data_IF_540788131081
#
_entry.id   IF_540788131081
#
_cell.length_a   1.000
_cell.length_b   1.000
_cell.length_c   1.000
_cell.angle_alpha   90.00
_cell.angle_beta   90.00
_cell.angle_gamma   90.00
#
_symmetry.space_group_name_H-M   'P 1'
#
loop_
_entity.id
_entity.type
_entity.pdbx_description
1 polymer ?
#
# COMPACT_ATOMS: atom_id res chain seq x y z
N UNK A 1 25.96 -6.83 -2.44
CA UNK A 1 25.16 -5.32 -2.21
C UNK A 1 24.14 -5.10 -2.88
N UNK A 2 22.89 -5.21 -2.28
CA UNK A 2 21.69 -5.59 -3.25
C UNK A 2 21.69 -4.22 -4.21
N UNK A 3 21.05 -4.03 -4.82
CA UNK A 3 20.21 -3.30 -6.10
C UNK A 3 19.36 -2.43 -5.58
N UNK A 4 18.80 -1.36 -5.80
CA UNK A 4 18.11 -0.29 -5.49
C UNK A 4 17.23 0.02 -6.39
N UNK A 5 15.86 0.17 -6.40
CA UNK A 5 15.11 0.30 -7.06
C UNK A 5 14.39 1.71 -6.74
N UNK A 6 13.96 2.91 -6.95
CA UNK A 6 13.49 4.06 -6.38
C UNK A 6 12.02 4.25 -7.37
N UNK A 7 10.41 4.30 -7.05
CA UNK A 7 9.63 3.94 -7.06
C UNK A 7 9.41 5.61 -6.70
N UNK A 8 9.03 6.54 -7.72
CA UNK A 8 8.21 8.12 -7.16
C UNK A 8 6.50 8.34 -8.43
N UNK A 9 6.66 9.11 -8.08
CA UNK A 9 5.11 9.12 -8.45
C UNK A 9 4.87 10.81 -9.10
N UNK A 10 4.09 11.01 -10.01
CA UNK A 10 3.40 12.28 -10.68
C UNK A 10 2.30 12.56 -10.60
N UNK A 11 1.87 13.62 -11.29
CA UNK A 11 0.66 14.28 -11.94
C UNK A 11 -0.25 14.65 -10.96
N UNK A 12 -0.77 13.02 -10.30
CA UNK A 12 -1.55 13.41 -9.01
C UNK A 12 -1.05 12.21 -7.89
N UNK A 13 -2.01 11.95 -6.96
CA UNK A 13 -1.43 11.41 -5.70
C UNK A 13 -2.46 10.03 -6.49
N UNK A 14 -1.91 8.82 -5.40
CA UNK A 14 -3.53 7.82 -5.57
C UNK A 14 -3.35 7.14 -6.74
N UNK A 15 -2.43 7.21 -7.61
CA UNK A 15 -2.21 6.81 -8.78
C UNK A 15 -1.63 4.93 -9.11
N UNK A 16 -1.75 4.45 -7.46
CA UNK A 16 -1.47 2.95 -7.22
C UNK A 16 0.01 2.78 -7.32
N UNK A 17 1.17 3.73 -6.56
CA UNK A 17 2.69 3.38 -6.61
C UNK A 17 3.20 2.44 -5.59
N UNK A 18 2.38 2.14 -4.31
CA UNK A 18 2.02 0.87 -3.68
C UNK A 18 2.09 -0.19 -3.84
N UNK A 19 0.74 -0.26 -4.99
CA UNK A 19 0.65 -1.51 -5.51
C UNK A 19 1.54 -2.00 -6.77
N UNK A 20 2.07 -0.69 -7.21
CA UNK A 20 3.47 -1.32 -8.42
C UNK A 20 4.27 -1.43 -8.22
N UNK A 21 4.86 -0.93 -6.54
CA UNK A 21 5.93 -1.91 -5.62
C UNK A 21 5.48 -2.72 -5.54
N UNK A 22 4.47 -3.20 -4.80
CA UNK A 22 3.85 -4.66 -4.34
C UNK A 22 4.14 -5.51 -5.50
N UNK A 23 3.72 -5.13 -6.97
CA UNK A 23 3.59 -6.11 -7.89
C UNK A 23 5.00 -6.07 -8.48
N UNK A 24 5.94 -5.42 -8.84
CA UNK A 24 7.05 -5.49 -9.14
C UNK A 24 8.16 -6.26 -7.81
N UNK A 25 7.67 -6.31 -6.85
CA UNK A 25 8.75 -7.22 -5.91
C UNK A 25 8.33 -8.54 -6.23
N UNK A 26 6.76 -8.94 -5.87
CA UNK A 26 5.88 -10.74 -6.85
C UNK A 26 6.55 -10.70 -7.73
N UNK A 27 6.75 -9.54 -8.80
CA UNK A 27 7.04 -10.11 -10.27
C UNK A 27 8.65 -10.74 -10.19
N UNK A 28 9.50 -10.15 -9.62
CA UNK A 28 11.06 -10.21 -9.90
C UNK A 28 11.07 -11.54 -8.50
N UNK A 29 10.61 -11.48 -7.60
CA UNK A 29 10.35 -13.32 -6.82
C UNK A 29 10.38 -14.38 -7.68
N UNK A 30 9.04 -13.91 -8.71
CA UNK A 30 8.84 -15.30 -9.65
C UNK A 30 10.13 -15.22 -10.67
N UNK A 31 11.19 -14.78 -10.71
CA UNK A 31 12.35 -14.62 -11.35
C UNK A 31 13.65 -15.44 -10.63
N UNK A 32 12.78 -15.75 -9.05
CA UNK A 32 14.13 -16.18 -7.90
C UNK A 32 14.81 -14.86 -7.22
N UNK A 33 14.75 -13.85 -7.63
CA UNK A 33 15.24 -12.71 -6.82
C UNK A 33 14.47 -12.39 -5.32
N UNK A 34 15.32 -12.90 -4.26
CA UNK A 34 15.08 -11.93 -2.76
C UNK A 34 15.13 -10.18 -2.68
N UNK A 35 13.85 -10.22 -2.71
CA UNK A 35 13.11 -8.89 -2.96
C UNK A 35 12.90 -8.15 -0.95
N UNK A 36 13.23 -6.80 -1.22
CA UNK A 36 12.56 -6.30 0.21
C UNK A 36 12.03 -4.83 -0.41
N UNK A 37 11.22 -3.65 0.34
CA UNK A 37 10.25 -3.14 0.05
C UNK A 37 10.31 -2.33 1.18
N UNK A 38 10.21 -0.84 0.86
CA UNK A 38 10.36 0.33 2.05
C UNK A 38 9.33 1.06 1.46
N UNK A 39 8.82 2.08 2.30
CA UNK A 39 7.97 3.22 2.18
C UNK A 39 8.42 4.50 2.93
N UNK A 40 8.99 5.23 2.10
CA UNK A 40 9.32 6.45 2.55
C UNK A 40 8.30 7.64 2.22
N UNK A 41 7.54 8.07 3.53
CA UNK A 41 6.43 9.23 3.58
C UNK A 41 7.14 10.65 4.00
N UNK A 42 6.16 11.54 2.83
CA UNK A 42 6.83 12.81 3.44
C UNK A 42 5.84 13.79 4.44
N UNK A 43 5.23 13.22 4.93
CA UNK A 43 4.35 12.88 6.28
C UNK A 43 5.15 13.48 7.44
N UNK A 44 4.63 14.34 8.50
CA UNK A 44 5.65 14.80 9.34
C UNK A 44 5.61 14.00 10.69
N UNK A 45 4.04 13.41 10.66
CA UNK A 45 3.75 12.06 11.70
C UNK A 45 4.92 11.13 12.15
N UNK A 46 5.78 11.36 13.69
CA UNK A 46 6.40 10.07 13.47
C UNK A 46 6.05 8.58 13.23
N UNK A 47 5.16 8.73 13.56
CA UNK A 47 4.12 7.31 13.46
C UNK A 47 2.85 7.70 12.81
N UNK A 48 1.91 6.85 11.73
CA UNK A 48 1.00 7.53 11.72
C UNK A 48 0.05 6.95 13.03
N UNK A 49 -0.10 6.25 14.14
CA UNK A 49 -1.15 5.97 15.30
C UNK A 49 -1.48 6.97 15.36
N UNK A 50 -1.20 8.29 15.74
CA UNK A 50 -2.09 9.80 15.37
C UNK A 50 -2.62 10.15 14.51
N UNK A 51 -2.18 9.26 13.45
CA UNK A 51 -3.71 9.87 12.33
C UNK A 51 -5.11 9.41 12.37
N UNK A 52 -6.18 10.14 11.90
CA UNK A 52 -7.55 9.07 11.70
C UNK A 52 -7.49 8.57 10.79
N UNK A 53 -8.23 7.25 10.76
CA UNK A 53 -8.09 6.14 9.67
C UNK A 53 -9.05 6.90 8.55
N UNK A 54 -9.72 7.60 8.66
CA UNK A 54 -10.42 8.60 7.36
C UNK A 54 -9.81 9.10 6.31
N UNK A 55 -8.60 9.61 7.01
CA UNK A 55 -7.40 10.60 6.48
C UNK A 55 -6.44 9.71 5.63
N UNK A 56 -5.71 8.31 6.26
CA UNK A 56 -4.71 8.09 5.97
C UNK A 56 -5.17 6.11 5.51
N UNK A 57 -6.31 6.10 5.50
CA UNK A 57 -6.71 4.46 5.97
C UNK A 57 -6.45 4.00 7.31
N UNK A 58 -5.68 2.58 6.76
CA UNK A 58 -5.70 1.62 8.65
C UNK A 58 -4.25 1.99 8.55
N UNK A 59 -3.70 1.51 10.12
CA UNK A 59 -2.63 1.26 10.42
C UNK A 59 -2.27 -0.02 10.35
N UNK A 60 -1.04 -0.35 9.72
CA UNK A 60 -0.64 -1.42 9.70
C UNK A 60 0.24 -1.79 11.09
N UNK A 61 0.13 -3.18 11.27
CA UNK A 61 1.30 -3.77 12.37
C UNK A 61 2.27 -4.54 12.25
N UNK A 62 3.17 -4.31 11.90
CA UNK A 62 4.12 -5.20 11.73
C UNK A 62 4.90 -6.06 13.01
N UNK A 63 5.51 -7.19 12.60
CA UNK A 63 5.62 -8.47 13.68
C UNK A 63 6.56 -8.17 14.71
N UNK A 64 7.10 -6.87 14.39
CA UNK A 64 8.12 -6.20 15.45
C UNK A 64 7.79 -5.06 15.95
N UNK A 65 5.92 -5.05 15.84
CA UNK A 65 5.43 -4.01 16.50
C UNK A 65 5.57 -2.61 16.81
N UNK A 66 6.09 -2.37 15.03
CA UNK A 66 6.02 -1.10 14.58
C UNK A 66 4.55 -0.36 13.97
N UNK A 67 4.04 0.60 14.51
CA UNK A 67 2.99 0.87 13.62
C UNK A 67 3.38 1.88 12.17
N UNK A 68 3.17 1.66 11.00
CA UNK A 68 3.10 2.06 10.16
C UNK A 68 2.14 2.25 8.97
N UNK A 69 2.37 2.64 7.89
CA UNK A 69 1.56 3.25 6.60
C UNK A 69 0.91 1.52 5.98
N UNK A 70 -0.59 1.96 5.70
CA UNK A 70 -1.04 1.11 4.80
C UNK A 70 0.20 0.11 3.43
N UNK A 71 0.82 1.18 2.91
CA UNK A 71 1.35 0.57 2.01
C UNK A 71 2.49 -0.97 1.92
N UNK A 72 2.54 -1.13 3.90
CA UNK A 72 3.74 -2.41 4.16
C UNK A 72 2.48 -3.41 4.37
N UNK A 73 1.90 -3.28 4.17
CA UNK A 73 0.67 -4.33 4.18
C UNK A 73 0.38 -4.87 2.79
N UNK A 74 0.36 -3.90 1.82
CA UNK A 74 0.30 -4.16 0.63
C UNK A 74 1.20 -5.23 0.43
N UNK A 75 3.04 -4.85 0.39
CA UNK A 75 4.04 -5.33 0.31
C UNK A 75 4.13 -6.53 1.16
N UNK A 76 4.02 -7.20 1.82
CA UNK A 76 3.58 -8.19 2.77
C UNK A 76 2.55 -9.31 1.76
N UNK A 77 1.40 -8.55 2.02
CA UNK A 77 0.57 -9.30 0.68
C UNK A 77 0.85 -10.35 -0.64
N UNK A 78 1.79 -9.06 -0.87
CA UNK A 78 2.01 -9.69 -2.39
C UNK A 78 3.60 -10.27 -2.81
N UNK A 79 4.83 -10.28 -1.47
CA UNK A 79 5.72 -10.92 -1.36
C UNK A 79 5.38 -11.83 -0.25
N UNK A 80 4.89 -12.01 0.31
CA UNK A 80 4.92 -13.40 1.18
C UNK A 80 6.03 -12.77 2.42
N UNK A 81 6.67 -11.68 2.06
CA UNK A 81 8.09 -11.38 3.40
C UNK A 81 7.40 -10.55 4.56
N UNK A 82 7.57 -10.80 5.66
CA UNK A 82 7.18 -9.76 6.88
C UNK A 82 7.73 -8.46 6.39
N UNK A 83 7.21 -7.60 6.36
CA UNK A 83 7.81 -6.06 6.82
C UNK A 83 8.13 -6.30 8.03
N UNK A 84 9.21 -4.80 8.40
CA UNK A 84 9.88 -4.39 9.61
C UNK A 84 9.12 -3.15 10.24
N UNK A 85 9.80 -2.55 10.99
CA UNK A 85 9.60 -1.18 11.44
C UNK A 85 10.80 -0.47 10.79
N UNK A 86 11.43 -0.75 10.08
CA UNK A 86 13.09 -0.77 9.53
C UNK A 86 12.53 -0.26 8.03
N UNK A 87 11.50 -0.55 7.43
CA UNK A 87 10.91 -0.88 6.29
C UNK A 87 10.17 0.15 6.28
N UNK A 88 9.63 1.45 7.12
CA UNK A 88 8.81 2.71 6.81
C UNK A 88 9.73 3.19 7.67
N UNK A 89 9.65 4.69 7.31
CA UNK A 89 10.02 5.86 8.09
C UNK A 89 9.22 6.70 7.11
N UNK A 90 8.91 8.56 7.99
CA UNK A 90 8.18 9.39 7.69
C UNK A 90 9.52 10.48 7.45
N UNK A 91 9.22 11.75 6.65
CA UNK A 91 9.51 12.90 7.81
C UNK A 91 9.82 12.86 9.12
N UNK A 92 8.69 13.47 9.62
CA UNK A 92 8.63 12.98 11.19
C UNK A 92 10.06 12.55 11.75
N UNK A 93 9.89 11.08 11.57
CA UNK A 93 10.82 10.09 12.26
C UNK A 93 12.51 10.27 11.63
N UNK A 94 12.52 10.80 10.82
CA UNK A 94 14.05 11.26 10.32
C UNK A 94 14.03 13.05 10.70
N UNK A 95 13.23 13.83 10.67
CA UNK A 95 13.65 15.63 11.05
C UNK A 95 13.95 14.94 13.31
N UNK A 96 12.79 13.99 13.82
CA UNK A 96 13.31 13.52 14.78
C UNK A 96 14.45 13.53 15.53
N UNK A 97 15.33 12.18 14.66
CA UNK A 97 16.64 11.62 14.53
C UNK A 97 17.50 12.48 14.72
N UNK A 98 17.60 13.58 13.26
CA UNK A 98 18.45 14.71 12.93
C UNK A 98 18.34 15.46 13.96
N UNK A 99 17.62 16.23 14.75
CA UNK A 99 17.28 17.47 15.91
C UNK A 99 17.64 16.43 17.36
N UNK A 100 17.71 15.29 17.55
CA UNK A 100 17.62 14.58 18.67
C UNK A 100 19.57 13.90 19.08
N UNK A 101 19.94 13.77 17.34
CA UNK A 101 21.35 13.96 17.14
C UNK A 101 22.20 15.12 17.70
N UNK A 102 21.14 16.59 16.88
CA UNK A 102 22.20 17.29 17.21
C UNK A 102 22.07 17.72 18.56
N UNK A 103 20.53 17.84 19.51
CA UNK A 103 21.05 18.34 20.73
C UNK A 103 22.04 17.46 21.11
N UNK A 104 21.91 15.88 21.17
CA UNK A 104 22.97 15.37 22.01
C UNK A 104 24.50 15.47 21.69
N UNK A 105 24.59 16.47 20.39
CA UNK A 105 26.20 17.41 20.18
C UNK A 105 26.83 16.07 19.24
N UNK A 106 26.24 14.94 18.37
CA UNK A 106 26.93 14.59 17.68
C UNK A 106 27.50 15.08 16.63
N UNK A 107 27.01 16.25 16.15
CA UNK A 107 27.19 16.90 15.03
C UNK A 107 28.20 18.15 15.15
N UNK A 108 29.11 18.25 16.68
CA UNK A 108 30.40 18.33 17.29
C UNK A 108 30.00 20.09 17.30
N UNK A 109 28.73 20.73 16.95
CA UNK A 109 28.66 22.20 16.78
C UNK A 109 29.00 23.02 16.19
N UNK A 110 28.90 21.76 14.84
CA UNK A 110 28.70 22.76 13.65
C UNK A 110 27.03 22.78 13.37
N UNK A 111 26.71 23.92 12.10
CA UNK A 111 25.23 23.90 11.75
C UNK A 111 24.79 22.86 11.11
N UNK A 112 23.59 22.37 11.26
CA UNK A 112 22.62 21.38 10.87
C UNK A 112 22.18 21.53 9.97
N UNK A 113 22.16 21.36 8.57
CA UNK A 113 21.28 21.81 7.52
C UNK A 113 20.51 20.44 6.75
N UNK A 114 19.51 20.75 5.69
CA UNK A 114 18.60 20.04 4.89
C UNK A 114 19.77 18.69 3.93
N UNK A 115 20.41 19.76 3.50
CA UNK A 115 22.08 19.17 3.24
C UNK A 115 23.03 19.24 3.87
N UNK A 116 23.65 18.61 4.08
CA UNK A 116 23.65 16.83 3.75
C UNK A 116 23.07 16.05 5.49
N UNK A 117 22.68 16.62 6.27
CA UNK A 117 22.24 16.03 7.34
C UNK A 117 20.74 15.41 7.33
N UNK A 118 19.60 15.80 6.82
CA UNK A 118 18.83 14.96 6.43
C UNK A 118 18.82 14.34 5.21
N UNK A 119 19.13 14.96 4.36
CA UNK A 119 19.33 13.30 3.34
C UNK A 119 20.45 12.34 3.97
N UNK A 120 21.33 12.77 4.28
CA UNK A 120 22.14 11.43 5.15
C UNK A 120 21.27 10.41 6.16
N UNK A 121 20.55 11.24 6.74
CA UNK A 121 20.02 10.45 7.60
C UNK A 121 18.91 9.84 6.64
N UNK A 122 18.01 10.26 5.65
CA UNK A 122 17.12 8.91 4.42
C UNK A 122 18.17 8.16 3.80
N UNK A 123 19.17 8.50 3.42
CA UNK A 123 20.21 7.32 2.53
C UNK A 123 20.70 6.58 3.85
N UNK A 124 20.96 6.52 5.00
CA UNK A 124 21.17 5.92 5.92
C UNK A 124 20.49 4.72 6.31
N UNK A 125 19.04 5.11 6.42
CA UNK A 125 17.53 4.47 6.42
C UNK A 125 17.67 3.80 4.91
N UNK A 126 17.45 4.46 3.72
CA UNK A 126 17.68 3.76 2.35
C UNK A 126 18.45 2.00 2.10
N UNK A 127 20.25 2.38 2.99
CA UNK A 127 21.08 1.45 2.79
C UNK A 127 21.05 0.12 3.85
N UNK A 128 20.06 0.49 5.00
CA UNK A 128 20.82 0.26 6.65
C UNK A 128 19.80 -1.00 6.19
N UNK A 129 20.65 -2.34 6.77
CA UNK A 129 20.06 -3.75 6.77
C UNK A 129 19.20 -4.22 5.71
N UNK A 130 19.58 -4.54 4.55
CA UNK A 130 19.13 -5.22 3.62
C UNK A 130 18.53 -6.96 3.58
N UNK A 131 19.36 -7.09 4.95
CA UNK A 131 19.12 -8.56 5.13
C UNK A 131 19.98 -9.27 3.93
N UNK A 132 19.24 -10.81 3.16
CA UNK A 132 19.62 -10.97 2.37
C UNK A 132 19.14 -10.99 0.98
N UNK A 133 18.39 -9.15 0.75
CA UNK A 133 17.88 -9.30 -0.09
C UNK A 133 18.53 -8.90 -1.82
N UNK A 134 18.82 -9.14 -2.46
CA UNK A 134 19.16 -8.72 -3.58
C UNK A 134 18.79 -7.34 -4.16
N UNK A 135 17.47 -7.51 -4.21
CA UNK A 135 16.98 -6.07 -5.02
C UNK A 135 15.95 -5.26 -3.82
N UNK A 136 16.20 -3.89 -2.75
CA UNK A 136 15.48 -3.26 -2.48
C UNK A 136 14.60 -2.52 -3.28
N UNK A 137 13.11 -2.76 -2.78
CA UNK A 137 12.82 -1.74 -3.92
C UNK A 137 12.10 -0.42 -2.68
N UNK A 138 12.25 0.94 -2.91
CA UNK A 138 12.16 1.86 -2.19
C UNK A 138 10.96 3.20 -3.40
N UNK A 139 9.27 2.93 -2.10
CA UNK A 139 8.47 3.57 -3.15
C UNK A 139 8.89 5.47 -2.16
N UNK A 140 8.52 6.20 -2.96
CA UNK A 140 8.77 7.50 -2.56
C UNK A 140 7.32 7.59 -2.43
N UNK A 141 6.95 8.69 -1.34
CA UNK A 141 5.83 8.63 -1.13
C UNK A 141 5.93 10.10 -1.58
N UNK A 142 4.19 10.69 -1.37
CA UNK A 142 3.85 12.21 -2.14
C UNK A 142 4.04 12.13 -3.52
N UNK A 143 4.20 13.19 -3.95
CA UNK A 143 3.72 13.90 -5.52
C UNK A 143 5.67 14.49 -6.37
N UNK A 144 6.30 14.15 -7.20
CA UNK A 144 7.14 14.87 -7.85
C UNK A 144 6.51 16.57 -8.50
N UNK A 145 7.10 17.54 -7.69
CA UNK A 145 6.55 18.75 -7.66
C UNK A 145 6.47 19.28 -6.30
N UNK A 146 6.05 18.55 -5.22
CA UNK A 146 5.73 18.65 -3.97
C UNK A 146 6.54 19.20 -3.26
N UNK A 147 6.94 20.34 -2.32
CA UNK A 147 7.64 20.51 -1.76
C UNK A 147 7.89 19.60 -0.77
N UNK A 148 7.20 18.72 0.20
CA UNK A 148 7.11 18.04 1.07
C UNK A 148 8.42 16.34 0.55
N UNK A 149 8.59 16.41 -0.81
CA UNK A 149 9.44 15.27 -0.84
C UNK A 149 10.47 15.74 -1.26
N UNK A 150 10.91 17.09 -1.17
CA UNK A 150 12.62 17.25 -2.08
C UNK A 150 13.74 16.64 -1.29
N UNK A 151 13.36 16.35 -0.10
CA UNK A 151 14.51 15.92 0.62
C UNK A 151 14.48 14.27 0.26
N UNK A 152 13.28 13.86 0.05
CA UNK A 152 13.55 12.21 -0.28
C UNK A 152 14.65 11.82 -1.99
N UNK A 153 13.70 12.96 -2.72
CA UNK A 153 14.29 12.74 -4.29
C UNK A 153 15.65 13.21 -4.00
N UNK A 154 16.22 14.48 -3.53
CA UNK A 154 17.30 15.03 -3.68
C UNK A 154 18.80 13.45 -3.06
N UNK A 155 17.59 13.03 -1.80
CA UNK A 155 18.36 11.71 -1.41
C UNK A 155 18.84 10.68 -1.88
N UNK A 156 18.00 10.09 -3.07
CA UNK A 156 17.66 9.32 -3.87
C UNK A 156 18.78 9.31 -5.15
N UNK A 157 18.61 10.70 -5.47
CA UNK A 157 19.56 11.16 -6.29
C UNK A 157 20.70 11.15 -5.79
N UNK A 158 21.71 11.43 -4.83
CA UNK A 158 22.35 11.65 -4.22
C UNK A 158 23.15 9.89 -4.11
N UNK A 159 22.05 8.95 -3.85
CA UNK A 159 22.74 7.93 -4.03
C UNK A 159 22.72 7.09 -5.21
N UNK A 160 22.37 7.75 -6.21
CA UNK A 160 22.26 7.13 -7.27
C UNK A 160 23.74 7.42 -8.13
N UNK A 161 24.13 8.11 -7.28
CA UNK A 161 25.48 9.02 -7.82
C UNK A 161 26.87 7.97 -6.90
N UNK A 162 26.41 7.70 -5.80
CA UNK A 162 27.40 7.57 -4.72
C UNK A 162 27.23 5.10 -5.06
N UNK A 163 26.20 4.87 -5.48
CA UNK A 163 26.07 3.47 -5.63
C UNK A 163 27.02 2.92 -6.99
N UNK A 164 27.66 1.97 -7.24
CA UNK A 164 28.12 1.59 -8.51
C UNK A 164 27.51 1.62 -9.29
N UNK A 165 27.80 1.76 -10.77
CA UNK A 165 27.25 1.60 -12.14
C UNK A 165 26.10 0.68 -12.25
N UNK A 166 24.78 0.83 -12.41
CA UNK A 166 23.46 -0.69 -12.55
C UNK A 166 23.02 -1.47 -10.99
N UNK A 167 23.64 -0.10 -9.98
CA UNK A 167 22.48 -0.78 -8.82
C UNK A 167 21.76 -0.02 -8.12
N UNK A 168 21.51 1.26 -9.09
CA UNK A 168 20.51 1.86 -9.26
C UNK A 168 19.66 1.70 -10.30
N UNK A 169 18.59 1.63 -9.95
CA UNK A 169 17.06 2.30 -11.10
C UNK A 169 16.00 3.17 -10.42
N UNK A 170 15.33 3.97 -11.56
CA UNK A 170 14.46 4.70 -11.20
C UNK A 170 12.88 4.28 -12.09
N UNK A 171 11.89 4.07 -11.68
CA UNK A 171 10.71 4.13 -11.87
C UNK A 171 9.66 5.37 -11.52
N UNK A 172 9.46 5.83 -12.86
CA UNK A 172 8.30 6.99 -12.27
C UNK A 172 7.14 6.70 -12.71
N UNK A 173 6.13 6.85 -11.98
CA UNK A 173 4.62 6.47 -11.96
C UNK A 173 3.80 7.29 -12.21
N UNK A 174 3.28 7.20 -13.71
CA UNK A 174 2.46 8.60 -14.25
C UNK A 174 1.07 8.44 -14.70
N UNK A 175 0.42 9.24 -15.07
CA UNK A 175 -1.00 9.24 -15.70
C UNK A 175 -0.97 9.96 -17.16
N UNK A 176 -1.42 9.27 -17.35
CA UNK A 176 -1.92 9.06 -19.41
C UNK A 176 -3.55 9.28 -19.06
N UNK A 177 -4.17 10.38 -18.91
CA UNK A 177 -5.98 10.45 -18.69
C UNK A 177 -6.29 10.67 -20.84
N UNK A 178 -7.12 9.98 -20.42
CA UNK A 178 -8.50 10.17 -21.64
C UNK A 178 -9.28 11.05 -21.13
N UNK A 179 -9.56 12.07 -22.62
CA UNK A 179 -9.86 13.51 -22.55
C UNK A 179 -11.30 13.09 -23.24
N UNK A 180 -12.65 12.56 -22.80
CA UNK A 180 -13.87 12.69 -23.55
C UNK A 180 -13.97 13.67 -24.49
N UNK A 181 -14.18 14.62 -24.56
CA UNK A 181 -14.42 16.02 -25.29
C UNK A 181 -13.29 15.83 -26.51
N UNK A 182 -11.90 15.30 -26.24
CA UNK A 182 -11.26 15.50 -27.65
C UNK A 182 -11.25 13.77 -27.91
N UNK A 183 -11.65 12.85 -27.70
CA UNK A 183 -11.40 11.45 -28.09
C UNK A 183 -10.05 10.66 -27.88
N UNK A 184 -9.35 11.37 -27.39
CA UNK A 184 -7.90 10.97 -27.57
C UNK A 184 -7.05 10.92 -25.76
N UNK A 185 -6.05 10.10 -25.64
CA UNK A 185 -4.64 9.88 -24.14
C UNK A 185 -4.30 11.20 -24.48
N UNK A 186 -4.23 11.76 -23.24
CA UNK A 186 -3.39 12.90 -23.30
C UNK A 186 -1.98 12.34 -22.82
N UNK A 187 -0.59 12.61 -23.19
CA UNK A 187 0.22 12.14 -22.96
C UNK A 187 1.69 13.36 -22.51
N UNK A 188 0.63 14.44 -22.42
CA UNK A 188 1.33 15.79 -21.72
C UNK A 188 1.92 16.10 -20.41
N UNK A 189 0.78 15.13 -19.69
CA UNK A 189 0.79 15.20 -17.95
C UNK A 189 1.84 14.52 -17.76
N UNK A 190 2.53 13.09 -18.62
CA UNK A 190 3.36 12.36 -18.46
C UNK A 190 4.93 13.25 -18.49
N UNK A 191 4.86 13.94 -19.79
CA UNK A 191 6.06 14.76 -20.27
C UNK A 191 6.28 15.71 -19.00
N UNK A 192 4.96 16.43 -18.67
CA UNK A 192 5.76 17.64 -17.68
C UNK A 192 5.71 16.79 -16.22
N UNK A 193 5.39 16.05 -15.83
CA UNK A 193 6.16 15.15 -14.53
C UNK A 193 7.54 14.74 -14.77
N UNK A 194 8.05 14.12 -16.01
CA UNK A 194 9.37 13.32 -16.18
C UNK A 194 10.11 14.67 -16.19
N UNK A 195 9.46 16.26 -17.21
CA UNK A 195 10.82 17.21 -16.97
C UNK A 195 10.90 17.55 -15.18
N UNK A 196 9.79 17.83 -14.62
CA UNK A 196 10.08 18.04 -13.13
C UNK A 196 11.25 17.35 -12.42
N UNK A 197 10.89 15.76 -12.46
CA UNK A 197 12.03 14.49 -12.38
C UNK A 197 13.42 15.27 -12.56
N UNK A 198 13.54 15.11 -13.92
CA UNK A 198 14.98 15.88 -14.45
C UNK A 198 15.51 16.85 -14.37
N UNK A 199 14.40 18.15 -13.71
CA UNK A 199 14.94 19.41 -13.06
C UNK A 199 15.55 18.96 -11.76
N UNK A 200 15.61 18.48 -11.48
CA UNK A 200 16.21 17.62 -9.83
C UNK A 200 16.97 16.81 -10.03
N UNK A 201 17.34 16.56 -11.44
CA UNK A 201 19.04 15.46 -11.57
C UNK A 201 18.18 14.34 -11.48
N UNK A 202 17.22 13.88 -11.34
CA UNK A 202 16.64 12.35 -12.00
C UNK A 202 16.36 11.91 -13.25
N UNK A 203 17.00 11.26 -13.67
CA UNK A 203 16.29 10.09 -15.03
C UNK A 203 16.02 9.38 -15.15
N UNK A 204 14.16 8.81 -15.03
CA UNK A 204 14.23 7.86 -15.09
C UNK A 204 14.30 6.61 -15.96
N UNK A 205 14.18 5.54 -15.50
CA UNK A 205 15.08 4.23 -16.24
C UNK A 205 13.55 3.70 -16.91
N UNK A 206 12.17 3.87 -16.25
CA UNK A 206 11.10 3.19 -16.94
C UNK A 206 10.13 4.85 -16.51
N UNK A 207 8.84 4.44 -17.38
CA UNK A 207 7.81 5.17 -17.04
C UNK A 207 6.40 4.33 -16.81
N UNK A 208 6.00 4.07 -15.44
CA UNK A 208 4.77 3.53 -15.42
C UNK A 208 3.64 4.35 -15.65
N UNK A 209 2.71 4.19 -16.71
CA UNK A 209 1.90 5.31 -17.48
C UNK A 209 0.53 4.49 -17.05
N UNK A 210 -0.04 5.02 -16.03
CA UNK A 210 -1.41 4.34 -15.62
C UNK A 210 -2.51 4.85 -16.74
N UNK A 211 -3.56 4.60 -17.22
CA UNK A 211 -4.35 4.20 -18.34
C UNK A 211 -6.07 3.64 -17.99
N UNK A 212 -6.77 4.07 -18.38
CA UNK A 212 -7.99 3.13 -18.21
C UNK A 212 -7.97 2.27 -19.66
N UNK A 213 -7.46 2.62 -20.52
CA UNK A 213 -7.36 1.78 -21.38
C UNK A 213 -5.49 1.43 -22.91
N UNK A 214 -5.68 0.86 -23.56
CA UNK A 214 -4.88 0.44 -24.33
C UNK A 214 -3.72 1.79 -24.77
N UNK A 215 -2.47 2.06 -24.66
CA UNK A 215 -1.57 3.38 -25.18
C UNK A 215 -1.81 3.27 -26.30
N UNK A 216 -1.62 4.42 -27.51
CA UNK A 216 -1.88 3.83 -28.73
C UNK A 216 -0.23 3.86 -29.10
N UNK A 217 0.64 3.08 -30.03
CA UNK A 217 1.50 3.08 -30.58
C UNK A 217 2.67 4.30 -30.51
N UNK A 218 1.83 5.16 -31.74
CA UNK A 218 2.37 6.37 -31.63
C UNK A 218 2.28 7.59 -30.22
N UNK A 219 1.37 7.67 -29.42
CA UNK A 219 1.24 8.10 -28.11
C UNK A 219 2.64 7.60 -27.23
N UNK A 220 2.87 6.11 -27.20
CA UNK A 220 3.89 5.22 -26.53
C UNK A 220 5.11 6.26 -26.79
N UNK A 221 5.51 6.16 -28.65
CA UNK A 221 6.74 6.43 -29.04
C UNK A 221 6.67 8.22 -28.57
N UNK A 222 5.65 9.05 -28.46
CA UNK A 222 5.99 10.45 -28.34
C UNK A 222 6.25 10.24 -27.06
N UNK A 223 5.62 9.79 -25.86
CA UNK A 223 6.04 9.79 -24.30
C UNK A 223 7.46 9.23 -24.74
N UNK A 224 8.23 8.43 -25.17
CA UNK A 224 9.32 8.21 -25.05
C UNK A 224 10.52 9.25 -25.85
N UNK A 225 10.40 9.06 -26.82
CA UNK A 225 10.89 10.51 -27.22
C UNK A 225 11.10 12.20 -26.67
N UNK A 226 9.65 12.94 -25.85
CA UNK A 226 9.50 13.79 -25.02
C UNK A 226 10.24 13.25 -23.52
N UNK A 227 10.14 12.32 -23.30
CA UNK A 227 10.62 12.11 -21.76
C UNK A 227 12.28 11.53 -21.88
N UNK A 228 13.22 11.08 -23.26
CA UNK A 228 14.12 10.96 -23.63
C UNK A 228 14.52 9.29 -22.73
N UNK A 229 13.41 8.77 -23.04
CA UNK A 229 13.58 7.06 -22.50
C UNK A 229 13.43 6.23 -23.47
N UNK A 230 13.48 5.05 -23.46
CA UNK A 230 13.48 4.26 -24.83
C UNK A 230 11.88 3.92 -24.53
N UNK A 231 11.85 3.47 -26.16
CA UNK A 231 9.89 3.12 -26.29
C UNK A 231 9.32 1.90 -25.37
N UNK A 232 10.50 0.66 -25.57
CA UNK A 232 10.34 -0.05 -24.37
C UNK A 232 10.05 0.17 -22.73
N UNK A 233 10.91 1.31 -22.77
CA UNK A 233 11.06 1.63 -20.95
C UNK A 233 9.59 2.51 -20.51
N UNK A 234 8.51 2.77 -21.55
CA UNK A 234 7.48 3.24 -21.75
C UNK A 234 6.41 2.12 -21.44
N UNK A 235 5.64 1.65 -20.09
CA UNK A 235 5.14 0.70 -19.25
C UNK A 235 3.87 1.23 -19.46
N UNK A 236 2.90 0.19 -19.87
CA UNK A 236 1.21 0.61 -19.98
C UNK A 236 1.04 0.13 -18.76
N UNK A 237 0.56 0.87 -18.01
CA UNK A 237 -0.05 0.64 -16.57
C UNK A 237 -1.48 0.00 -16.66
N UNK A 238 -2.40 -0.33 -17.49
CA UNK A 238 -3.87 -0.35 -17.61
C UNK A 238 -4.23 -0.93 -16.66
N UNK A 239 -5.67 -0.36 -16.46
CA UNK A 239 -6.67 -0.71 -15.08
C UNK A 239 -7.11 -2.35 -15.34
N UNK A 240 -6.70 -3.23 -14.07
CA UNK A 240 -7.49 -4.07 -14.23
C UNK A 240 -8.05 -4.39 -13.44
N UNK A 241 -8.59 -5.83 -13.52
CA UNK A 241 -10.41 -5.77 -12.67
C UNK A 241 -9.86 -6.55 -11.14
N UNK A 242 -8.69 -7.18 -10.69
CA UNK A 242 -8.03 -7.00 -9.97
C UNK A 242 -6.43 -7.01 -9.65
N UNK A 243 -6.32 -6.79 -8.44
CA UNK A 243 -4.95 -6.18 -7.85
C UNK A 243 -3.86 -7.04 -8.53
N UNK A 244 -4.25 -8.70 -8.32
CA UNK A 244 -3.53 -9.79 -8.27
C UNK A 244 -3.22 -10.06 -10.00
N UNK A 245 -4.03 -9.24 -11.03
CA UNK A 245 -3.51 -9.44 -12.49
C UNK A 245 -2.12 -8.22 -12.89
N UNK A 246 -2.45 -7.70 -11.65
CA UNK A 246 -1.23 -6.24 -11.75
C UNK A 246 0.20 -6.98 -12.29
N UNK A 247 0.62 -7.65 -11.39
CA UNK A 247 2.13 -8.93 -11.66
C UNK A 247 2.31 -9.33 -13.16
N UNK A 248 1.11 -10.12 -13.40
CA UNK A 248 1.13 -10.53 -14.88
C UNK A 248 1.27 -9.00 -15.96
N UNK A 249 0.54 -8.57 -16.46
CA UNK A 249 0.49 -6.99 -16.52
C UNK A 249 1.62 -6.61 -16.97
N UNK A 250 2.02 -6.54 -16.06
CA UNK A 250 3.47 -5.53 -15.73
C UNK A 250 4.44 -6.75 -16.37
N UNK A 251 4.78 -8.18 -16.21
CA UNK A 251 5.36 -8.81 -17.13
C UNK A 251 5.49 -8.90 -18.84
N UNK A 252 3.44 -8.73 -19.45
CA UNK A 252 3.43 -9.01 -20.44
C UNK A 252 4.25 -7.53 -21.15
N UNK A 253 3.40 -6.42 -20.63
CA UNK A 253 4.50 -4.92 -20.92
C UNK A 253 5.54 -4.61 -20.66
N UNK A 254 6.67 -5.55 -19.96
CA UNK A 254 8.46 -5.76 -20.52
C UNK A 254 9.15 -4.80 -19.07
N UNK A 255 7.80 -4.82 -18.00
CA UNK A 255 8.73 -3.87 -17.45
C UNK A 255 10.19 -4.40 -16.28
N UNK A 256 9.72 -5.48 -15.62
CA UNK A 256 10.89 -6.67 -14.92
C UNK A 256 12.14 -6.55 -16.05
N UNK A 257 12.12 -6.91 -17.34
CA UNK A 257 12.89 -7.02 -18.34
C UNK A 257 13.68 -5.39 -18.71
N UNK A 258 12.74 -4.28 -18.37
CA UNK A 258 13.86 -3.32 -18.92
C UNK A 258 14.44 -2.62 -17.65
N UNK A 259 13.76 -3.18 -16.41
CA UNK A 259 14.79 -2.96 -15.50
C UNK A 259 15.61 -3.86 -15.21
N UNK A 260 15.36 -5.04 -14.94
CA UNK A 260 16.79 -6.20 -15.25
C UNK A 260 17.99 -5.17 -16.23
N UNK A 261 17.47 -4.93 -17.30
CA UNK A 261 18.67 -4.50 -17.90
C UNK A 261 19.20 -3.04 -17.64
N UNK A 262 18.24 -1.90 -17.40
CA UNK A 262 19.20 -1.32 -16.22
C UNK A 262 19.84 -1.33 -14.89
N UNK A 263 20.00 -2.89 -14.54
CA UNK A 263 20.55 -3.23 -13.56
C UNK A 263 21.68 -4.05 -14.39
N UNK A 264 21.86 -3.84 -15.65
CA UNK A 264 22.85 -5.01 -16.35
C UNK A 264 22.60 -6.19 -16.13
N UNK A 265 21.28 -6.89 -15.93
CA UNK A 265 21.07 -8.32 -15.37
C UNK A 265 20.04 -9.22 -16.56
N UNK A 266 20.55 -8.56 -18.04
CA UNK A 266 19.88 -9.11 -19.23
C UNK A 266 20.52 -10.25 -19.19
N UNK A 267 19.33 -11.10 -19.42
CA UNK A 267 19.07 -12.63 -19.85
C UNK A 267 18.59 -13.94 -18.61
N UNK A 268 18.13 -12.84 -17.37
CA UNK A 268 17.83 -13.44 -16.43
C UNK A 268 16.84 -14.67 -17.03
N UNK A 269 16.25 -15.44 -16.36
CA UNK A 269 15.22 -16.45 -16.64
C UNK A 269 13.89 -15.65 -16.37
N UNK A 270 13.04 -16.56 -17.35
CA UNK A 270 11.74 -15.76 -17.11
C UNK A 270 10.92 -16.51 -16.35
N UNK A 271 10.04 -15.53 -15.99
CA UNK A 271 9.08 -15.42 -14.80
C UNK A 271 8.41 -16.27 -14.12
N UNK A 272 8.14 -17.07 -13.27
CA UNK A 272 7.05 -18.85 -13.16
C UNK A 272 6.06 -17.68 -12.44
N UNK A 273 5.20 -17.22 -13.39
CA UNK A 273 3.75 -16.99 -12.94
C UNK A 273 2.20 -17.51 -12.98
N UNK A 274 2.71 -18.65 -12.73
CA UNK A 274 1.92 -19.95 -12.61
C UNK A 274 0.67 -19.82 -11.40
N UNK A 275 1.41 -19.42 -10.47
CA UNK A 275 0.51 -18.98 -8.80
C UNK A 275 -0.40 -18.01 -9.07
N UNK A 276 -0.10 -16.95 -9.41
CA UNK A 276 -0.46 -15.49 -9.96
C UNK A 276 -1.45 -15.62 -10.72
N UNK A 277 -1.28 -17.04 -11.88
CA UNK A 277 -2.77 -17.00 -12.82
C UNK A 277 -3.91 -17.90 -12.28
N UNK A 278 -3.31 -18.79 -11.57
CA UNK A 278 -4.31 -19.75 -10.39
C UNK A 278 -5.02 -18.32 -9.48
N UNK A 279 -4.58 -17.47 -8.95
CA UNK A 279 -5.09 -16.60 -7.88
C UNK A 279 -6.14 -15.81 -8.56
N UNK A 280 -5.37 -15.71 -10.38
CA UNK A 280 -6.73 -14.76 -11.06
C UNK A 280 -8.10 -15.11 -11.35
N UNK A 281 -7.54 -16.75 -11.86
CA UNK A 281 -8.70 -17.43 -12.23
C UNK A 281 -9.77 -17.69 -10.84
N UNK A 282 -9.55 -18.29 -9.87
CA UNK A 282 -10.19 -17.93 -8.65
C UNK A 282 -10.50 -17.01 -8.26
N UNK A 283 -10.29 -15.74 -8.49
CA UNK A 283 -10.90 -14.35 -8.38
C UNK A 283 -11.81 -14.14 -9.55
N UNK A 284 -11.60 -14.52 -10.59
CA UNK A 284 -12.78 -14.32 -11.67
C UNK A 284 -13.36 -15.08 -11.87
N UNK A 285 -13.66 -16.39 -11.73
CA UNK A 285 -14.62 -17.41 -11.74
C UNK A 285 -14.49 -18.71 -10.25
N UNK A 286 -15.29 -17.57 -9.49
CA UNK A 286 -15.69 -18.56 -8.16
C UNK A 286 -16.76 -19.57 -8.60
N UNK A 287 -16.67 -20.31 -7.48
CA UNK A 287 -18.27 -21.67 -7.48
C UNK A 287 -19.10 -21.08 -6.80
N UNK A 288 -19.22 -20.34 -6.16
CA UNK A 288 -20.19 -19.97 -5.54
C UNK A 288 -19.79 -18.46 -4.54
N UNK A 289 -20.80 -17.78 -4.05
CA UNK A 289 -20.68 -16.66 -3.25
C UNK A 289 -21.04 -16.60 -1.74
N UNK A 290 -20.68 -15.71 -0.80
CA UNK A 290 -20.71 -15.87 0.49
C UNK A 290 -20.94 -13.97 0.67
N UNK A 291 -22.08 -13.59 1.47
CA UNK A 291 -21.97 -12.28 2.35
C UNK A 291 -21.80 -12.52 3.73
N UNK A 292 -20.97 -11.37 4.04
CA UNK A 292 -20.37 -11.25 5.58
C UNK A 292 -20.84 -9.89 5.51
N UNK A 293 -21.47 -9.31 6.95
CA UNK A 293 -21.65 -8.03 7.05
C UNK A 293 -20.63 -7.80 8.16
N UNK A 294 -19.88 -6.35 8.05
CA UNK A 294 -19.20 -5.79 8.87
C UNK A 294 -19.59 -4.61 9.69
N UNK A 295 -19.64 -4.97 10.70
CA UNK A 295 -20.19 -3.55 11.81
C UNK A 295 -19.38 -3.25 12.34
N UNK A 296 -18.79 -1.80 11.75
CA UNK A 296 -17.85 -0.99 11.88
C UNK A 296 -18.29 0.40 12.31
N UNK A 297 -17.73 1.41 12.68
CA UNK A 297 -17.54 2.48 12.57
C UNK A 297 -16.78 3.27 11.77
N UNK A 298 -16.31 2.86 10.55
CA UNK A 298 -15.91 3.56 9.63
C UNK A 298 -16.02 3.08 7.88
N UNK A 299 -17.54 3.32 7.93
CA UNK A 299 -17.60 2.21 6.97
C UNK A 299 -18.07 2.91 5.18
N UNK A 300 -17.84 4.25 5.59
CA UNK A 300 -17.79 5.24 4.29
C UNK A 300 -16.05 4.83 3.41
N UNK A 301 -15.25 4.55 4.12
CA UNK A 301 -14.02 4.25 3.62
C UNK A 301 -12.91 2.80 3.56
N UNK A 302 -13.36 2.08 2.48
CA UNK A 302 -12.56 0.88 2.49
C UNK A 302 -11.20 0.89 2.62
N UNK A 303 -10.39 2.21 2.65
CA UNK A 303 -8.92 1.76 2.91
C UNK A 303 -8.92 1.82 4.65
N UNK A 304 -9.91 2.19 5.22
CA UNK A 304 -9.70 2.19 6.85
C UNK A 304 -9.97 0.25 7.16
N UNK A 305 -10.37 -0.42 6.67
CA UNK A 305 -10.27 -2.05 6.75
C UNK A 305 -9.56 -2.54 6.02
N UNK A 306 -8.64 -2.21 5.17
CA UNK A 306 -8.01 -2.55 3.97
C UNK A 306 -7.27 -4.10 4.46
N UNK A 307 -6.59 -4.52 5.24
CA UNK A 307 -6.32 -5.96 5.47
C UNK A 307 -7.72 -6.85 5.83
N UNK A 308 -8.23 -6.52 6.53
CA UNK A 308 -9.87 -7.08 6.82
C UNK A 308 -10.26 -7.55 5.46
N UNK A 309 -10.38 -6.13 4.36
CA UNK A 309 -10.85 -6.80 3.16
C UNK A 309 -10.35 -7.52 2.50
N UNK A 310 -8.63 -7.67 2.40
CA UNK A 310 -8.23 -8.76 1.90
C UNK A 310 -7.77 -9.99 2.35
N UNK A 311 -8.01 -9.60 3.47
CA UNK A 311 -8.00 -11.26 4.58
C UNK A 311 -9.09 -11.90 4.40
N UNK A 312 -10.46 -11.70 4.03
CA UNK A 312 -11.62 -11.96 3.80
C UNK A 312 -11.67 -12.52 1.94
N UNK A 313 -11.12 -11.25 1.35
CA UNK A 313 -10.83 -11.93 0.13
C UNK A 313 -9.97 -13.21 0.11
N UNK A 314 -8.69 -13.07 0.45
CA UNK A 314 -8.03 -14.32 0.17
C UNK A 314 -8.79 -15.87 0.47
N UNK A 315 -9.60 -15.30 2.04
CA UNK A 315 -10.36 -16.68 2.62
C UNK A 315 -11.11 -17.09 1.50
N UNK A 316 -11.68 -16.25 0.72
CA UNK A 316 -12.93 -16.45 -0.49
C UNK A 316 -11.77 -17.24 -1.91
N UNK A 317 -10.34 -16.70 -1.88
CA UNK A 317 -9.64 -17.22 -2.93
C UNK A 317 -9.43 -18.60 -2.58
N UNK A 318 -8.96 -19.00 -1.24
CA UNK A 318 -8.61 -20.56 -0.94
C UNK A 318 -9.61 -21.35 -1.07
N UNK A 319 -10.99 -20.82 -0.94
CA UNK A 319 -12.24 -21.73 -0.90
C UNK A 319 -12.95 -21.52 -2.16
N UNK A 320 -12.50 -21.19 -3.71
CA UNK A 320 -13.07 -20.59 -4.58
C UNK A 320 -14.58 -20.29 -4.53
N UNK A 321 -14.58 -18.94 -3.31
CA UNK A 321 -15.89 -18.61 -3.15
C UNK A 321 -15.83 -16.92 -4.11
N UNK A 322 -16.82 -15.72 -3.92
CA UNK A 322 -16.50 -14.77 -3.75
C UNK A 322 -17.21 -14.12 -2.50
N UNK A 323 -16.34 -13.81 -1.47
CA UNK A 323 -16.69 -13.16 -0.06
C UNK A 323 -17.30 -11.37 -0.68
N UNK A 324 -18.49 -11.62 -0.60
CA UNK A 324 -19.59 -10.29 -0.57
C UNK A 324 -19.50 -9.39 0.56
N UNK A 325 -18.97 -8.37 0.92
CA UNK A 325 -19.39 -7.60 2.17
C UNK A 325 -19.87 -6.94 2.25
N UNK A 326 -20.72 -6.84 3.23
CA UNK A 326 -21.91 -5.74 3.48
C UNK A 326 -21.69 -4.80 4.53
N UNK A 327 -21.02 -3.73 4.68
CA UNK A 327 -20.67 -2.71 5.16
C UNK A 327 -22.18 -1.50 6.13
N UNK A 328 -22.01 -2.09 7.45
CA UNK A 328 -23.11 -1.74 8.47
C UNK A 328 -22.11 -0.78 9.48
N UNK A 329 -22.95 0.47 9.82
CA UNK A 329 -22.80 1.20 10.25
C UNK A 329 -23.21 1.20 11.58
N UNK A 330 -22.78 0.81 13.01
CA UNK A 330 -22.31 0.08 14.16
C UNK A 330 -23.36 0.98 14.59
N UNK A 331 -23.89 2.66 14.75
CA UNK A 331 -24.70 3.63 14.98
C UNK A 331 -26.06 3.39 14.68
N UNK A 332 -26.03 2.73 13.50
CA UNK A 332 -27.59 2.51 12.64
C UNK A 332 -28.03 1.41 13.75
N UNK A 333 -27.66 0.68 14.81
CA UNK A 333 -28.05 -0.53 15.52
C UNK A 333 -28.56 0.40 16.82
N UNK A 334 -28.12 1.52 17.08
CA UNK A 334 -28.43 1.86 18.87
C UNK A 334 -30.42 2.47 18.52
N UNK A 335 -30.58 1.10 19.40
CA UNK A 335 -31.90 1.20 19.78
C UNK A 335 -33.28 0.43 19.09
N UNK A 336 -32.70 -0.08 17.35
CA UNK A 336 -33.09 -0.61 17.05
C UNK A 336 -33.02 -2.19 16.84
N UNK A 337 -33.93 -3.47 16.78
CA UNK A 337 -33.42 -4.60 16.56
C UNK A 337 -32.94 -4.96 15.31
N UNK A 338 -31.77 -5.10 15.19
CA UNK A 338 -30.77 -5.10 13.36
C UNK A 338 -31.08 -6.15 12.36
N UNK A 339 -32.90 -7.02 12.98
CA UNK A 339 -33.15 -7.82 11.65
C UNK A 339 -32.99 -7.77 10.30
N UNK A 340 -33.70 -6.28 9.82
CA UNK A 340 -34.16 -6.17 7.98
C UNK A 340 -32.19 -6.43 7.89
N UNK A 341 -31.45 -5.57 8.58
CA UNK A 341 -29.98 -5.35 7.52
C UNK A 341 -29.12 -6.59 8.13
N UNK A 342 -29.35 -7.55 8.52
CA UNK A 342 -28.83 -8.61 8.69
C UNK A 342 -29.74 -9.78 8.37
N UNK A 343 -30.54 -10.19 7.87
CA UNK A 343 -31.66 -11.18 7.44
C UNK A 343 -30.95 -11.83 6.72
N UNK A 344 -30.09 -11.36 5.46
CA UNK A 344 -29.65 -12.10 3.79
C UNK A 344 -28.25 -12.50 4.23
N UNK A 345 -27.51 -12.46 5.20
CA UNK A 345 -26.11 -12.33 5.75
C UNK A 345 -25.69 -13.79 5.82
N UNK A 346 -24.61 -14.45 5.59
CA UNK A 346 -24.32 -15.86 6.20
C UNK A 346 -23.34 -15.62 7.16
N UNK A 347 -22.49 -14.44 7.74
CA UNK A 347 -21.88 -14.36 8.82
C UNK A 347 -21.57 -12.67 9.56
N UNK A 348 -21.39 -12.74 10.51
CA UNK A 348 -21.13 -11.05 11.05
C UNK A 348 -19.74 -11.08 11.49
N UNK A 349 -19.33 -10.31 11.06
CA UNK A 349 -17.40 -9.67 11.88
C UNK A 349 -17.64 -8.08 12.32
N UNK A 350 -17.53 -8.39 13.43
CA UNK A 350 -17.29 -6.79 14.45
C UNK A 350 -15.62 -6.72 14.56
N UNK A 351 -15.06 -5.75 13.60
CA UNK A 351 -13.87 -5.38 13.69
C UNK A 351 -13.49 -4.20 14.69
N UNK A 352 -12.18 -3.95 15.10
CA UNK A 352 -11.60 -2.75 16.03
C UNK A 352 -12.29 -1.63 15.86
N UNK A 353 -12.40 -1.02 16.91
CA UNK A 353 -12.67 0.46 17.00
C UNK A 353 -12.84 1.15 18.16
N UNK A 354 -11.82 1.87 18.42
CA UNK A 354 -11.45 2.49 19.58
C UNK A 354 -12.43 3.61 20.07
N UNK A 355 -13.00 3.31 21.49
CA UNK A 355 -14.03 4.21 22.31
C UNK A 355 -15.39 3.92 22.26
N UNK A 356 -16.20 4.85 23.34
CA UNK A 356 -17.32 4.24 23.50
C UNK A 356 -18.33 4.22 21.89
N UNK A 357 -18.04 5.24 21.08
CA UNK A 357 -18.69 5.42 19.83
C UNK A 357 -19.29 4.48 19.38
N UNK A 358 -20.52 3.81 19.43
CA UNK A 358 -21.08 2.33 18.50
C UNK A 358 -20.72 0.85 18.81
N UNK A 359 -20.09 1.23 20.23
CA UNK A 359 -20.09 -0.20 21.12
C UNK A 359 -21.26 -0.80 21.12
N UNK A 360 -22.20 0.06 21.81
CA UNK A 360 -23.95 -0.45 21.68
C UNK A 360 -24.44 -1.34 20.63
N UNK A 361 -24.27 -0.46 19.47
CA UNK A 361 -25.00 -1.08 18.21
C UNK A 361 -23.87 -2.75 17.79
N UNK A 362 -22.65 -2.18 17.79
CA UNK A 362 -21.75 -3.61 17.75
C UNK A 362 -22.38 -5.01 18.61
N UNK A 363 -22.63 -4.41 20.07
CA UNK A 363 -23.07 -5.49 21.05
C UNK A 363 -24.57 -6.18 20.60
N UNK A 364 -25.33 -5.37 20.18
CA UNK A 364 -26.42 -6.05 19.36
C UNK A 364 -26.57 -6.48 17.64
N UNK A 365 -25.40 -6.29 17.07
CA UNK A 365 -24.98 -7.50 16.43
C UNK A 365 -24.12 -8.94 16.38
N UNK A 366 -23.44 -8.42 17.71
CA UNK A 366 -22.88 -9.88 18.00
C UNK A 366 -24.36 -10.44 19.20
N UNK A 367 -25.46 -9.98 19.59
CA UNK A 367 -26.12 -10.91 19.91
C UNK A 367 -27.78 -11.70 19.15
N UNK A 368 -27.71 -10.65 18.06
CA UNK A 368 -28.38 -10.99 16.83
C UNK A 368 -27.58 -12.29 16.65
N UNK A 369 -26.58 -12.79 15.99
CA UNK A 369 -25.22 -13.57 15.55
C UNK A 369 -25.30 -14.62 16.15
N UNK A 370 -25.05 -14.62 17.80
CA UNK A 370 -25.76 -15.26 18.53
C UNK A 370 -27.08 -16.16 18.57
N UNK A 371 -28.42 -15.38 18.67
CA UNK A 371 -29.32 -15.77 18.53
C UNK A 371 -30.03 -16.63 17.99
N UNK A 372 -29.38 -15.81 16.15
CA UNK A 372 -30.21 -16.60 14.73
C UNK A 372 -28.73 -18.26 14.54
N UNK A 373 -27.65 -18.38 15.04
CA UNK A 373 -26.70 -18.87 15.14
C UNK A 373 -26.07 -19.05 13.72
N UNK A 374 -25.62 -17.41 13.36
CA UNK A 374 -24.79 -17.33 12.56
C UNK A 374 -22.82 -17.41 13.10
N UNK A 375 -22.18 -17.89 11.65
CA UNK A 375 -21.25 -17.78 12.47
C UNK A 375 -20.39 -16.16 12.84
N UNK A 376 -19.72 -16.00 13.52
CA UNK A 376 -19.68 -14.52 14.16
C UNK A 376 -17.64 -14.53 14.22
N UNK A 377 -17.26 -13.55 13.58
CA UNK A 377 -16.06 -13.11 14.04
C UNK A 377 -15.43 -12.06 14.61
N UNK A 378 -15.32 -11.39 16.06
CA UNK A 378 -14.67 -10.58 16.92
C UNK A 378 -13.33 -10.23 16.83
N UNK A 379 -12.81 -9.04 16.33
CA UNK A 379 -11.44 -8.40 16.57
C UNK A 379 -11.02 -7.83 17.43
N UNK A 380 -10.58 -8.29 18.48
CA UNK A 380 -10.08 -7.07 19.32
C UNK A 380 -10.72 -5.96 19.93
N UNK A 381 -11.70 -5.37 19.50
CA UNK A 381 -12.93 -4.82 19.96
C UNK A 381 -14.02 -5.61 19.89
N UNK A 382 -14.22 -6.14 19.01
CA UNK A 382 -15.51 -6.76 18.73
C UNK A 382 -14.73 -8.65 19.75
N UNK A 383 -14.12 -9.09 20.17
CA UNK A 383 -13.93 -9.68 21.20
C UNK A 383 -14.39 -9.52 22.25
N UNK A 384 -14.01 -8.61 22.68
CA UNK A 384 -14.17 -7.79 24.01
C UNK A 384 -15.67 -7.62 24.00
N UNK A 385 -16.41 -7.16 23.13
CA UNK A 385 -18.05 -6.57 23.15
C UNK A 385 -18.59 -7.54 23.02
N UNK A 386 -18.27 -9.20 22.66
CA UNK A 386 -18.69 -10.62 22.79
C UNK A 386 -18.75 -10.67 24.20
N UNK A 387 -17.53 -10.23 25.10
CA UNK A 387 -17.54 -10.71 26.08
C UNK A 387 -18.49 -10.01 26.88
N UNK A 388 -19.05 -8.52 26.62
CA UNK A 388 -19.95 -8.06 27.51
C UNK A 388 -21.11 -8.37 27.21
N UNK A 389 -21.18 -8.48 25.42
CA UNK A 389 -22.89 -9.45 25.27
C UNK A 389 -23.30 -10.75 26.12
N UNK A 390 -22.45 -11.75 26.36
CA UNK A 390 -22.45 -12.65 27.19
C UNK A 390 -22.44 -12.46 28.45
N UNK A 391 -21.89 -11.82 29.40
CA UNK A 391 -22.14 -10.94 30.59
C UNK A 391 -23.32 -10.61 30.81
N UNK A 392 -23.81 -9.76 29.76
CA UNK A 392 -25.15 -8.85 30.40
C UNK A 392 -25.98 -10.27 30.00
N UNK A 393 -26.43 -10.68 28.78
CA UNK A 393 -27.37 -11.61 27.95
C UNK A 393 -27.70 -13.28 28.96
N UNK A 394 -26.22 -13.98 29.22
CA UNK A 394 -26.38 -15.39 29.78
C UNK A 394 -25.69 -15.06 31.22
N UNK A 395 -25.25 -14.58 31.84
CA UNK A 395 -24.92 -14.36 32.64
C UNK A 395 -25.64 -13.25 34.40
N UNK A 396 -26.20 -13.00 33.49
CA UNK A 396 -27.49 -11.77 34.44
C UNK A 396 -26.84 -10.19 34.68
N UNK A 397 -25.53 -10.19 34.39
CA UNK A 397 -24.55 -9.00 34.88
C UNK A 397 -24.98 -7.92 33.84
N UNK A 398 -26.49 -7.13 33.97
CA UNK A 398 -26.64 -5.97 32.91
C UNK A 398 -25.59 -4.92 32.94
N UNK A 399 -25.16 -4.67 34.20
CA UNK A 399 -23.93 -3.58 33.85
C UNK A 399 -22.96 -3.78 33.62
N UNK A 400 -22.48 -4.99 32.98
CA UNK A 400 -21.11 -5.33 32.93
C UNK A 400 -20.58 -4.41 31.46
N UNK A 401 -19.32 -4.03 31.42
CA UNK A 401 -18.79 -2.82 30.68
C UNK A 401 -17.35 -2.74 30.77
N UNK A 402 -16.82 -2.26 29.80
CA UNK A 402 -15.38 -2.29 29.46
C UNK A 402 -14.78 -0.75 30.61
N UNK A 403 -14.09 -1.12 31.57
CA UNK A 403 -12.98 0.30 32.03
C UNK A 403 -12.92 1.46 31.02
N UNK A 404 -12.23 1.14 29.76
CA UNK A 404 -12.07 2.15 28.58
C UNK A 404 -13.01 2.77 28.53
N UNK A 405 -14.72 2.66 28.62
CA UNK A 405 -15.83 3.51 28.59
C UNK A 405 -15.77 4.05 30.05
N UNK A 406 -15.10 4.28 31.02
CA UNK A 406 -15.12 5.07 31.71
C UNK A 406 -15.81 4.51 32.88
#
# INVERSE_FOLDING_TARGET
MARYVFITGGVVSSLGKGLAAAALGALLQTRGYKVRLRKLDPYLNVDPGTMSPYQHGEVFVTEDGAETDLDLGHYERFTGVPAHGSDSVSSGRIYWTVITRERRGDYLGATVQVIPHVTNAIKEFIVNDAGDAEIVICEIGGTVGDIEGLPFLEAIRQLGNELPRGHCAYIHVTLVPWIPSAGELKTKPTQHSVRELRAIGIQPDALLCRCDRPIPPEARRKIALQCSVREDAVIPAIDCETIYEVPICYHEAGLDEVLLEAFGMGGAPAPRLGTWEEIVERVKKPEGEVTVAIVGKYTGLIDAYKSLYEALTHGGIANRVRVNLEWIDAEAFAGEVPDDRLQDVNAVLVPGGFGERGAEGKIAAVTYAREKGLPFLGICFGMQLACIEVARNLAGLEGASSTEFG
#
